data_IF_091665601303
#
_entry.id   IF_091665601303
#
_cell.length_a   1.000
_cell.length_b   1.000
_cell.length_c   1.000
_cell.angle_alpha   90.00
_cell.angle_beta   90.00
_cell.angle_gamma   90.00
#
_symmetry.space_group_name_H-M   'P 1'
#
loop_
_entity.id
_entity.type
_entity.pdbx_description
1 polymer ?
#
# COMPACT_ATOMS: atom_id res chain seq x y z
N UNK A 1 8.86 17.36 -26.76
CA UNK A 1 8.50 17.30 -25.62
C UNK A 1 8.93 16.93 -24.52
N UNK A 2 9.56 18.07 -23.66
CA UNK A 2 10.09 17.23 -22.24
C UNK A 2 8.69 16.85 -21.30
N UNK A 3 8.79 15.37 -21.38
CA UNK A 3 7.50 15.12 -20.18
C UNK A 3 7.66 15.42 -18.82
N UNK A 4 7.02 15.90 -17.80
CA UNK A 4 7.25 16.69 -17.16
C UNK A 4 7.77 15.54 -15.56
N UNK A 5 8.61 15.81 -15.21
CA UNK A 5 9.15 15.15 -14.39
C UNK A 5 8.73 14.71 -12.77
N UNK A 6 7.82 12.95 -13.02
CA UNK A 6 6.95 12.58 -11.75
C UNK A 6 8.10 12.30 -10.79
N UNK A 7 7.99 13.05 -9.41
CA UNK A 7 8.60 12.31 -8.45
C UNK A 7 7.88 12.16 -7.56
N UNK A 8 8.53 10.99 -6.95
CA UNK A 8 7.53 9.90 -5.92
C UNK A 8 8.78 10.05 -4.61
N UNK A 9 8.34 10.24 -3.47
CA UNK A 9 9.00 10.48 -2.75
C UNK A 9 8.27 8.62 -1.47
N UNK A 10 8.87 7.73 -1.07
CA UNK A 10 8.58 6.75 -0.39
C UNK A 10 8.66 6.79 0.95
N UNK A 11 8.52 7.45 2.22
CA UNK A 11 8.65 6.66 3.12
C UNK A 11 8.99 5.86 4.39
N UNK A 12 8.44 5.07 3.43
CA UNK A 12 7.86 3.73 4.13
C UNK A 12 9.18 2.83 3.65
N UNK A 13 10.32 2.15 4.95
CA UNK A 13 11.84 2.12 4.47
C UNK A 13 11.14 0.57 4.21
N UNK A 14 11.86 -0.46 3.69
CA UNK A 14 11.93 -1.77 3.28
C UNK A 14 12.31 -2.67 4.39
N UNK A 15 12.79 -2.01 5.96
CA UNK A 15 13.05 -2.66 7.31
C UNK A 15 11.94 -2.59 7.93
N UNK A 16 10.36 -2.12 7.35
CA UNK A 16 9.87 -1.64 8.22
C UNK A 16 8.54 -3.04 7.72
N UNK A 17 8.52 -2.90 6.36
CA UNK A 17 8.28 -4.20 6.04
C UNK A 17 8.47 -5.82 6.71
N UNK A 18 7.74 -6.40 7.29
CA UNK A 18 7.68 -7.79 7.83
C UNK A 18 7.14 -8.82 6.96
N UNK A 19 7.59 -8.94 5.67
CA UNK A 19 6.97 -9.81 5.08
C UNK A 19 7.65 -11.18 5.00
N UNK A 20 6.96 -12.27 5.52
CA UNK A 20 7.52 -13.61 5.94
C UNK A 20 7.89 -14.77 5.54
N UNK A 21 7.86 -14.72 3.93
CA UNK A 21 7.93 -15.91 2.86
C UNK A 21 9.42 -15.58 1.38
N UNK A 22 9.14 -14.23 1.91
CA UNK A 22 9.91 -13.91 0.69
C UNK A 22 10.24 -12.43 0.57
N UNK A 23 11.27 -12.32 -0.17
CA UNK A 23 12.13 -10.69 -0.38
C UNK A 23 11.28 -9.54 -0.52
N UNK A 24 11.43 -8.39 0.13
CA UNK A 24 10.65 -7.08 -0.66
C UNK A 24 10.56 -7.11 -1.72
N UNK A 25 11.78 -7.14 -2.58
CA UNK A 25 11.75 -6.76 -4.10
C UNK A 25 10.99 -7.83 -4.52
N UNK A 26 10.90 -9.13 -4.48
CA UNK A 26 9.44 -10.09 -4.98
C UNK A 26 8.50 -9.58 -4.33
N UNK A 27 7.82 -9.26 -3.13
CA UNK A 27 7.08 -8.99 -2.80
C UNK A 27 6.29 -7.61 -4.11
N UNK A 28 7.10 -6.67 -4.19
CA UNK A 28 7.08 -5.34 -5.09
C UNK A 28 6.51 -5.53 -6.46
N UNK A 29 7.15 -6.78 -6.75
CA UNK A 29 7.23 -7.35 -8.28
C UNK A 29 5.96 -8.07 -8.25
N UNK A 30 5.11 -8.33 -7.14
CA UNK A 30 3.60 -9.24 -7.33
C UNK A 30 2.84 -8.04 -7.38
N UNK A 31 3.21 -6.80 -6.72
CA UNK A 31 2.62 -5.29 -6.47
C UNK A 31 2.10 -5.58 -8.26
N UNK A 32 3.11 -5.26 -9.05
CA UNK A 32 3.17 -4.63 -10.18
C UNK A 32 2.19 -5.53 -10.80
N UNK A 33 1.79 -7.22 -11.02
CA UNK A 33 1.00 -8.15 -11.41
C UNK A 33 0.01 -7.65 -11.83
N UNK A 34 -0.41 -7.75 -13.26
CA UNK A 34 -1.82 -7.25 -13.40
C UNK A 34 -2.96 -7.82 -12.93
N UNK A 35 -2.82 -9.02 -12.24
CA UNK A 35 -3.39 -10.23 -11.27
C UNK A 35 -3.82 -9.41 -9.78
N UNK A 36 -5.13 -8.94 -9.34
CA UNK A 36 -4.42 -8.30 -7.99
C UNK A 36 -4.49 -9.13 -6.93
N UNK A 37 -5.22 -10.34 -6.95
CA UNK A 37 -5.29 -11.68 -6.45
C UNK A 37 -3.43 -12.18 -5.67
N UNK A 38 -2.75 -11.70 -6.73
CA UNK A 38 -1.13 -12.26 -6.87
C UNK A 38 -0.46 -11.84 -5.61
N UNK A 39 -1.05 -10.51 -4.99
CA UNK A 39 -0.73 -9.80 -3.83
C UNK A 39 -1.07 -10.80 -2.79
N UNK A 40 -2.13 -11.94 -2.74
CA UNK A 40 -2.26 -12.65 -1.64
C UNK A 40 -1.48 -13.77 -1.04
N UNK A 41 -0.26 -14.43 -2.24
CA UNK A 41 1.00 -14.71 -1.86
C UNK A 41 1.76 -14.12 -1.03
N UNK A 42 2.25 -12.68 -0.64
CA UNK A 42 2.72 -11.95 0.39
C UNK A 42 1.80 -11.70 1.95
N UNK A 43 2.90 -13.09 2.73
CA UNK A 43 2.73 -13.52 3.90
C UNK A 43 2.89 -12.42 4.74
N UNK A 44 2.25 -11.60 6.48
CA UNK A 44 2.91 -10.48 6.57
C UNK A 44 2.08 -9.66 6.95
N UNK A 45 2.80 -8.31 7.37
CA UNK A 45 2.71 -7.18 7.31
C UNK A 45 3.42 -6.04 6.78
N UNK A 46 2.81 -5.10 5.54
CA UNK A 46 3.23 -4.95 5.22
C UNK A 46 2.48 -3.19 4.38
N UNK A 47 3.28 -2.03 3.71
CA UNK A 47 2.72 -1.24 2.61
C UNK A 47 3.79 -0.69 1.99
N UNK A 48 3.18 -1.74 0.87
CA UNK A 48 4.10 -1.45 -0.84
C UNK A 48 3.94 -0.11 -1.37
N UNK A 49 5.31 0.02 -2.36
CA UNK A 49 4.76 0.93 -2.97
C UNK A 49 5.43 0.42 -4.28
N UNK A 50 5.24 0.48 -5.85
CA UNK A 50 6.06 0.20 -6.74
C UNK A 50 5.47 1.25 -7.88
N UNK A 51 6.73 0.99 -8.37
CA UNK A 51 6.26 2.32 -9.98
C UNK A 51 6.52 1.44 -10.70
N UNK A 52 5.79 1.74 -11.79
CA UNK A 52 5.29 1.40 -13.42
C UNK A 52 5.05 2.55 -14.34
N UNK A 53 6.34 3.01 -15.05
CA UNK A 53 6.70 4.53 -15.36
C UNK A 53 5.85 5.81 -14.95
N UNK A 54 4.34 6.23 -15.28
CA UNK A 54 3.94 7.17 -15.12
C UNK A 54 2.94 6.58 -14.02
N UNK A 55 2.98 5.44 -13.47
CA UNK A 55 2.09 4.58 -12.33
C UNK A 55 2.72 4.40 -11.52
N UNK A 56 2.24 4.64 -10.56
CA UNK A 56 2.53 4.33 -9.15
C UNK A 56 1.20 3.92 -8.80
N UNK A 57 1.91 2.07 -8.10
CA UNK A 57 0.75 0.99 -7.24
C UNK A 57 1.16 1.13 -5.85
N UNK A 58 0.03 0.97 -5.15
CA UNK A 58 0.03 1.07 -3.69
C UNK A 58 -0.42 0.19 -3.17
N UNK A 59 -0.09 -1.11 -2.06
CA UNK A 59 -1.35 -1.81 -1.44
C UNK A 59 -0.49 -2.11 0.12
N UNK A 60 -1.71 -2.53 1.00
CA UNK A 60 -1.10 -2.37 2.51
C UNK A 60 -2.03 -3.34 2.69
N UNK A 61 -1.43 -4.05 3.88
CA UNK A 61 -2.07 -4.93 4.91
C UNK A 61 -2.64 -4.56 5.82
N UNK A 62 -3.77 -5.88 6.51
CA UNK A 62 -4.81 -4.40 7.12
C UNK A 62 -4.53 -3.95 8.79
N UNK A 63 -3.24 -4.03 9.04
CA UNK A 63 -2.74 -3.76 10.34
C UNK A 63 -2.07 -2.51 10.28
N UNK A 64 -1.06 -2.46 8.83
CA UNK A 64 -0.66 -0.76 8.57
C UNK A 64 -1.01 0.39 7.87
N UNK A 65 -1.09 1.29 8.44
CA UNK A 65 -1.48 2.34 7.72
C UNK A 65 -0.54 2.65 6.78
N UNK A 66 -1.10 3.39 5.55
CA UNK A 66 0.00 3.89 4.46
C UNK A 66 -1.24 5.07 3.92
N UNK A 67 -0.79 6.55 3.45
CA UNK A 67 -0.87 7.36 3.34
C UNK A 67 -0.44 7.69 2.13
N UNK A 68 -0.86 8.71 1.22
CA UNK A 68 -0.25 9.75 0.37
C UNK A 68 -1.04 10.99 0.05
N UNK A 69 -0.12 12.18 -0.68
CA UNK A 69 -0.25 13.27 -1.09
C UNK A 69 0.42 13.70 -2.06
N UNK A 70 -0.28 14.46 -2.89
CA UNK A 70 0.43 14.71 -4.17
C UNK A 70 -0.02 16.08 -4.35
N UNK A 71 1.90 16.52 -4.63
CA UNK A 71 1.90 18.08 -4.22
C UNK A 71 1.64 18.45 -6.20
N UNK A 72 1.32 19.61 -6.19
CA UNK A 72 1.18 20.06 -7.93
C UNK A 72 2.68 20.97 -8.22
N UNK A 73 3.13 20.87 -9.26
CA UNK A 73 4.05 21.34 -9.28
C UNK A 73 4.35 21.73 -11.17
N UNK A 74 4.76 22.71 -11.31
CA UNK A 74 4.63 23.43 -13.16
C UNK A 74 5.43 22.07 -13.88
N UNK A 75 6.28 21.41 -13.34
CA UNK A 75 6.95 20.34 -14.21
C UNK A 75 6.76 18.36 -14.14
N UNK A 76 6.06 18.67 -12.99
CA UNK A 76 4.89 17.20 -13.27
C UNK A 76 4.71 17.50 -11.39
N UNK A 77 3.80 16.10 -11.13
CA UNK A 77 3.18 16.42 -9.63
C UNK A 77 4.07 15.37 -9.05
N UNK A 78 4.95 16.08 -7.50
CA UNK A 78 5.53 14.64 -6.52
C UNK A 78 4.46 14.39 -5.81
N UNK A 79 4.53 13.41 -5.72
CA UNK A 79 4.14 12.49 -4.81
C UNK A 79 4.14 11.87 -3.70
N UNK A 80 3.87 12.25 -2.47
CA UNK A 80 4.62 11.75 -1.14
C UNK A 80 3.99 10.65 -0.46
N UNK A 81 4.03 9.35 0.05
CA UNK A 81 3.91 8.18 0.31
C UNK A 81 4.45 8.06 1.61
N UNK A 82 3.85 7.86 2.93
CA UNK A 82 4.04 7.49 3.82
C UNK A 82 3.04 6.95 5.58
N UNK A 83 3.32 6.87 6.32
CA UNK A 83 2.45 5.98 7.13
C UNK A 83 2.04 7.38 7.99
N UNK A 84 2.26 8.08 8.62
CA UNK A 84 2.23 9.02 9.46
C UNK A 84 1.73 10.69 8.71
N UNK A 85 0.94 11.25 8.97
CA UNK A 85 0.17 12.59 8.09
C UNK A 85 1.33 13.82 8.44
N UNK A 86 1.77 13.84 9.67
CA UNK A 86 2.92 14.37 10.12
C UNK A 86 4.40 14.54 9.06
N UNK A 87 4.53 13.36 9.04
CA UNK A 87 5.90 12.88 8.14
C UNK A 87 5.58 13.81 7.01
N UNK A 88 4.27 13.19 5.96
CA UNK A 88 4.13 13.57 4.89
C UNK A 88 4.14 15.38 4.92
N UNK A 89 3.48 16.09 5.58
CA UNK A 89 3.64 17.40 5.99
C UNK A 89 4.91 17.75 6.01
N UNK A 90 5.79 17.21 6.79
CA UNK A 90 7.66 17.46 6.80
C UNK A 90 8.29 17.33 5.63
N UNK A 91 7.74 16.39 4.94
CA UNK A 91 8.56 16.41 3.57
C UNK A 91 7.92 17.31 2.77
N UNK A 92 7.19 17.77 2.60
CA UNK A 92 6.26 18.78 1.38
C UNK A 92 6.93 20.55 1.94
N UNK A 93 7.16 20.62 3.72
CA UNK A 93 7.84 21.28 4.10
C UNK A 93 9.14 21.28 3.25
N UNK A 94 10.29 20.40 3.59
CA UNK A 94 11.52 20.28 2.97
C UNK A 94 11.29 21.09 1.54
N UNK A 95 10.44 20.53 0.94
CA UNK A 95 10.34 20.51 -0.47
C UNK A 95 9.70 21.94 -1.40
N UNK A 96 9.35 22.30 0.11
CA UNK A 96 8.48 23.60 -0.34
C UNK A 96 7.35 23.89 -1.09
N UNK A 97 6.72 22.39 -1.23
CA UNK A 97 5.37 22.36 -0.90
C UNK A 97 4.37 22.53 0.34
N UNK A 98 4.50 23.17 0.88
CA UNK A 98 4.29 23.13 2.62
C UNK A 98 2.46 24.28 2.23
N UNK A 99 2.76 24.74 1.59
CA UNK A 99 1.73 26.28 1.37
C UNK A 99 0.68 25.12 0.91
N UNK A 100 0.80 23.98 0.09
CA UNK A 100 -0.49 22.72 -0.86
C UNK A 100 -0.88 21.91 0.49
N UNK A 101 -0.07 21.87 1.71
CA UNK A 101 -0.49 21.08 2.53
C UNK A 101 -2.12 21.07 3.61
N UNK A 102 -2.89 20.54 3.09
CA UNK A 102 -3.90 20.08 3.77
C UNK A 102 -4.38 18.58 4.46
N UNK A 103 -4.88 18.85 6.03
CA UNK A 103 -4.72 17.36 6.51
C UNK A 103 -6.08 16.55 5.02
N UNK A 104 -6.90 17.22 4.93
CA UNK A 104 -7.74 16.79 4.28
C UNK A 104 -7.80 16.34 3.09
N UNK A 105 -7.09 16.47 2.25
CA UNK A 105 -6.29 16.05 1.01
C UNK A 105 -5.02 15.29 1.39
N UNK A 106 -5.02 14.53 2.52
CA UNK A 106 -3.89 13.57 2.64
C UNK A 106 -5.15 11.91 1.66
N UNK A 107 -4.48 10.98 1.53
CA UNK A 107 -5.87 10.01 0.94
C UNK A 107 -4.88 8.86 1.52
N UNK A 108 -5.99 7.91 2.22
CA UNK A 108 -5.60 6.72 2.72
C UNK A 108 -5.79 5.93 1.71
N UNK A 109 -4.63 4.88 1.72
CA UNK A 109 -4.85 3.60 0.76
C UNK A 109 -5.50 2.78 1.43
N UNK A 110 -6.81 2.32 0.52
CA UNK A 110 -7.64 0.92 1.20
C UNK A 110 -7.06 0.21 1.53
N UNK A 111 -7.08 -0.64 2.47
CA UNK A 111 -6.38 -2.12 3.12
C UNK A 111 -7.00 -3.06 1.94
N UNK A 112 -6.51 -4.11 1.90
CA UNK A 112 -7.22 -5.51 0.71
C UNK A 112 -7.23 -4.82 -0.72
N UNK A 113 -7.12 -3.70 -1.41
CA UNK A 113 -6.94 -3.12 -2.46
C UNK A 113 -5.48 -2.75 -2.84
N UNK A 114 -5.32 -2.78 -4.26
CA UNK A 114 -4.36 -2.25 -5.02
C UNK A 114 -4.62 -1.14 -5.47
N UNK A 115 -4.07 0.29 -4.75
CA UNK A 115 -4.52 1.39 -5.65
C UNK A 115 -2.94 2.05 -6.55
N UNK A 116 -3.43 2.39 -7.81
CA UNK A 116 -3.39 2.21 -8.99
C UNK A 116 -3.11 3.79 -9.00
N UNK A 117 -2.07 5.24 -8.76
CA UNK A 117 -2.44 6.45 -9.68
C UNK A 117 -1.12 6.55 -10.42
N UNK A 118 -1.90 7.17 -11.05
CA UNK A 118 -0.94 7.76 -12.64
C UNK A 118 -0.64 9.20 -12.44
N UNK A 119 0.40 9.61 -12.42
CA UNK A 119 1.00 10.47 -12.03
C UNK A 119 1.00 11.59 -13.41
N UNK A 120 0.10 11.42 -13.77
CA UNK A 120 -0.56 12.35 -14.88
C UNK A 120 -0.72 14.25 -14.24
N UNK A 121 -0.22 14.82 -14.97
CA UNK A 121 -0.73 16.31 -14.47
C UNK A 121 -1.73 16.90 -14.45
N UNK A 122 -2.26 18.09 -14.41
CA UNK A 122 -3.81 18.15 -14.40
C UNK A 122 -4.88 17.64 -15.10
N UNK A 123 -5.70 17.50 -14.90
CA UNK A 123 -6.64 17.28 -13.81
C UNK A 123 -6.01 16.53 -12.86
N UNK A 124 -6.23 16.39 -11.69
CA UNK A 124 -5.94 15.78 -10.42
C UNK A 124 -6.19 14.13 -10.68
N UNK A 125 -5.47 13.43 -10.96
CA UNK A 125 -5.56 11.87 -10.97
C UNK A 125 -6.67 11.22 -10.04
N UNK A 126 -7.63 10.93 -10.68
CA UNK A 126 -8.63 9.50 -9.88
C UNK A 126 -7.63 8.61 -9.78
N UNK A 127 -7.40 7.57 -8.32
CA UNK A 127 -6.96 6.46 -7.95
C UNK A 127 -8.00 5.30 -8.64
N UNK A 128 -7.15 4.32 -9.46
CA UNK A 128 -8.19 3.20 -9.63
C UNK A 128 -7.88 1.84 -8.85
N UNK A 129 -8.79 1.57 -7.65
CA UNK A 129 -8.95 0.24 -6.90
C UNK A 129 -9.04 -1.29 -7.64
N UNK A 130 -8.22 -1.74 -7.07
CA UNK A 130 -8.36 -3.15 -7.80
C UNK A 130 -8.41 -4.27 -6.52
N UNK A 131 -9.65 -4.50 -5.49
CA UNK A 131 -9.42 -5.75 -4.72
C UNK A 131 -9.08 -6.80 -4.77
N UNK A 132 -7.92 -7.26 -4.01
CA UNK A 132 -6.87 -8.56 -4.03
C UNK A 132 -7.38 -9.52 -3.49
N UNK A 133 -8.41 -9.25 -1.82
CA UNK A 133 -8.82 -9.72 -1.14
C UNK A 133 -10.14 -9.84 -0.41
N UNK A 134 -10.93 -10.89 -1.10
CA UNK A 134 -12.14 -10.90 -1.04
C UNK A 134 -13.16 -12.20 -0.79
N UNK A 135 -12.43 -13.17 0.21
CA UNK A 135 -12.95 -14.12 0.50
C UNK A 135 -14.49 -14.64 0.71
N UNK A 136 -14.79 -15.53 0.14
CA UNK A 136 -16.35 -15.82 0.52
C UNK A 136 -16.85 -15.81 1.55
N UNK A 137 -17.84 -15.36 2.04
CA UNK A 137 -18.55 -15.30 3.53
C UNK A 137 -19.25 -16.67 3.71
N UNK A 138 -19.53 -17.14 4.91
CA UNK A 138 -19.85 -18.33 5.55
C UNK A 138 -20.30 -19.67 4.67
N UNK A 139 -18.47 -20.20 4.73
CA UNK A 139 -17.85 -21.02 3.96
C UNK A 139 -17.87 -22.19 4.79
N UNK A 140 -17.74 -21.89 6.71
CA UNK A 140 -17.61 -22.99 7.46
C UNK A 140 -19.30 -23.48 7.73
N UNK A 141 -19.12 -24.94 7.79
CA UNK A 141 -20.15 -25.81 8.75
C UNK A 141 -20.98 -24.98 9.89
N UNK A 142 -21.49 -25.32 10.70
CA UNK A 142 -22.48 -25.05 11.79
C UNK A 142 -21.94 -25.98 13.09
N UNK A 143 -20.58 -27.08 12.50
CA UNK A 143 -20.37 -27.32 13.71
C UNK A 143 -19.45 -26.45 15.27
N UNK A 144 -19.91 -26.26 16.01
CA UNK A 144 -18.50 -25.52 16.77
C UNK A 144 -17.38 -25.90 17.31
N UNK A 145 -16.98 -27.51 17.02
CA UNK A 145 -15.92 -28.07 17.20
C UNK A 145 -15.02 -27.58 15.65
N UNK A 146 -15.07 -27.89 14.78
CA UNK A 146 -14.41 -27.84 13.16
C UNK A 146 -14.65 -26.71 13.02
N UNK A 147 -15.80 -25.21 13.76
CA UNK A 147 -14.75 -23.99 13.62
C UNK A 147 -14.07 -23.37 14.47
N UNK A 148 -13.91 -23.89 15.86
CA UNK A 148 -12.74 -24.10 16.80
C UNK A 148 -11.35 -24.34 16.43
N UNK A 149 -11.67 -25.58 15.60
CA UNK A 149 -10.40 -26.25 15.35
C UNK A 149 -9.35 -25.18 14.41
N UNK A 150 -10.65 -25.00 13.36
CA UNK A 150 -10.10 -24.19 12.35
C UNK A 150 -9.56 -22.73 12.65
N UNK A 151 -10.40 -22.13 13.74
CA UNK A 151 -9.73 -20.92 14.18
C UNK A 151 -8.26 -20.86 14.99
N UNK A 152 -7.89 -22.27 15.75
CA UNK A 152 -6.97 -22.14 16.87
C UNK A 152 -6.00 -22.72 15.90
N UNK A 153 -6.18 -23.61 14.62
CA UNK A 153 -4.67 -23.69 14.40
C UNK A 153 -4.22 -22.57 13.38
N UNK A 154 -5.70 -21.66 12.83
CA UNK A 154 -4.68 -20.69 11.81
C UNK A 154 -3.96 -19.34 12.99
N UNK A 155 -4.50 -19.15 14.15
CA UNK A 155 -4.00 -18.35 15.19
C UNK A 155 -2.53 -19.08 15.25
N UNK A 156 -2.70 -20.36 15.77
CA UNK A 156 -1.45 -21.10 16.20
C UNK A 156 -0.02 -20.70 14.94
N UNK A 157 -0.85 -20.87 13.41
CA UNK A 157 0.17 -20.66 12.68
C UNK A 157 0.51 -18.91 12.67
N UNK A 158 -0.22 -18.76 12.31
CA UNK A 158 0.13 -16.97 12.27
C UNK A 158 1.11 -16.89 13.72
N UNK A 159 1.21 -17.36 14.58
CA UNK A 159 1.64 -16.49 15.95
C UNK A 159 3.29 -17.67 15.84
N UNK A 160 3.03 -18.42 15.34
CA UNK A 160 4.68 -19.55 14.90
C UNK A 160 5.07 -18.56 14.17
N UNK A 161 4.74 -17.96 13.03
CA UNK A 161 5.44 -17.57 11.63
C UNK A 161 6.05 -16.24 12.07
N UNK A 162 5.08 -15.23 13.14
CA UNK A 162 5.90 -14.19 13.32
C UNK A 162 6.71 -14.41 15.03
N UNK A 163 7.01 -15.34 15.74
CA UNK A 163 7.30 -15.75 16.39
C UNK A 163 8.94 -16.29 16.01
N UNK A 164 9.08 -16.95 14.95
CA UNK A 164 10.42 -17.78 13.98
C UNK A 164 11.42 -16.62 13.76
N UNK A 165 10.84 -15.46 13.27
CA UNK A 165 11.72 -14.05 12.82
C UNK A 165 12.39 -13.56 13.70
#
# INVERSE_FOLDING_TARGET
MDRPVHRVVNLIEDSDLRILNMSVAAARALLLDPRPDALLDVHGSFALAARDGETVLMARSLDRPMRYFLAKETEGPMLVIGERIDDLKRVLDEHGYGHQFHPSYTRMVPAHHVTALRLIGCPDPTPDHRRFFAPPRATMPTDLDAIGDGYVAALHQEVTEWLAR
#
